data_IF_143117313391
#
_entry.id   IF_143117313391
#
_cell.length_a   1.000
_cell.length_b   1.000
_cell.length_c   1.000
_cell.angle_alpha   90.00
_cell.angle_beta   90.00
_cell.angle_gamma   90.00
#
_symmetry.space_group_name_H-M   'P 1'
#
loop_
_entity.id
_entity.type
_entity.pdbx_description
1 polymer ?
#
# COMPACT_ATOMS: atom_id res chain seq x y z
N UNK A 1 18.49 -17.71 -7.69
CA UNK A 1 18.12 -17.55 -7.69
C UNK A 1 17.42 -16.94 -6.90
N UNK A 2 17.45 -16.45 -6.78
CA UNK A 2 16.56 -16.01 -6.67
C UNK A 2 15.85 -15.52 -6.14
N UNK A 3 15.74 -15.09 -6.60
CA UNK A 3 14.85 -14.91 -6.57
C UNK A 3 14.33 -14.68 -5.65
N UNK A 4 14.13 -13.96 -5.55
CA UNK A 4 13.06 -13.47 -4.52
C UNK A 4 12.46 -12.59 -5.20
N UNK A 5 11.51 -12.27 -5.10
CA UNK A 5 10.99 -11.18 -5.41
C UNK A 5 9.92 -10.83 -4.25
N UNK A 6 10.63 -10.10 -4.40
CA UNK A 6 10.29 -9.81 -3.11
C UNK A 6 9.18 -9.01 -3.45
N UNK A 7 7.69 -9.06 -2.19
CA UNK A 7 6.50 -8.67 -2.27
C UNK A 7 6.72 -7.67 -2.11
N UNK A 8 5.68 -6.70 -3.28
CA UNK A 8 5.87 -4.70 -3.02
C UNK A 8 5.24 -4.42 -2.19
N UNK A 9 5.77 -3.53 -1.15
CA UNK A 9 5.43 -3.55 -0.30
C UNK A 9 4.47 -1.89 -0.16
N UNK A 10 4.56 -1.32 -1.28
CA UNK A 10 4.45 0.08 -1.28
C UNK A 10 3.56 0.13 -2.72
N UNK A 11 2.66 1.13 -3.01
CA UNK A 11 1.58 1.30 -3.85
C UNK A 11 0.97 2.57 -4.06
N UNK A 12 1.08 3.05 -5.72
CA UNK A 12 0.38 4.69 -5.47
C UNK A 12 -0.63 4.63 -6.26
N UNK A 13 -1.50 5.34 -5.31
CA UNK A 13 -2.86 5.71 -5.92
C UNK A 13 -3.38 5.69 -7.02
N UNK A 14 -3.90 5.54 -8.15
CA UNK A 14 -3.70 6.21 -9.32
C UNK A 14 -5.70 6.37 -9.53
N UNK A 15 -6.76 6.08 -8.51
CA UNK A 15 -7.79 6.11 -8.75
C UNK A 15 -8.76 5.51 -7.81
N UNK A 16 -9.33 6.58 -6.92
CA UNK A 16 -9.83 6.58 -5.64
C UNK A 16 -11.42 6.92 -5.95
N UNK A 17 -12.24 6.61 -7.19
CA UNK A 17 -13.18 7.14 -7.19
C UNK A 17 -14.31 6.90 -6.81
N UNK A 18 -14.03 5.56 -5.81
CA UNK A 18 -15.10 4.95 -5.40
C UNK A 18 -15.10 5.00 -3.91
N UNK A 19 -13.62 5.64 -3.72
CA UNK A 19 -13.61 5.54 -2.01
C UNK A 19 -12.43 6.98 -1.51
N UNK A 20 -13.16 8.41 -2.26
CA UNK A 20 -12.24 9.17 -2.03
C UNK A 20 -11.81 9.79 -0.56
N UNK A 21 -12.84 9.16 0.39
CA UNK A 21 -12.39 9.69 1.60
C UNK A 21 -11.34 8.51 2.35
N UNK A 22 -11.33 7.82 1.77
CA UNK A 22 -10.09 6.50 2.39
C UNK A 22 -9.02 6.88 1.16
N UNK A 23 -8.69 7.57 0.18
CA UNK A 23 -7.59 7.36 -0.61
C UNK A 23 -7.44 8.37 -1.51
N UNK A 24 -6.35 9.11 -1.21
CA UNK A 24 -5.73 9.92 -1.74
C UNK A 24 -5.20 9.92 -3.41
N UNK A 25 -5.99 10.49 -4.28
CA UNK A 25 -4.76 10.25 -5.57
C UNK A 25 -3.25 10.63 -5.52
N UNK A 26 -2.15 9.77 -6.29
CA UNK A 26 -1.03 9.60 -6.59
C UNK A 26 -0.42 9.97 -5.30
N UNK A 27 -0.77 9.41 -4.10
CA UNK A 27 -0.05 9.29 -2.81
C UNK A 27 0.30 7.98 -2.46
N UNK A 28 0.99 7.51 -2.11
CA UNK A 28 2.25 6.02 -1.70
C UNK A 28 1.58 5.58 -0.11
N UNK A 29 1.32 4.76 -0.74
CA UNK A 29 0.01 4.05 0.37
C UNK A 29 1.14 2.29 0.81
N UNK A 30 1.23 1.99 2.38
CA UNK A 30 1.49 0.61 2.63
C UNK A 30 0.28 -0.50 2.00
N UNK A 31 1.10 -1.84 1.53
CA UNK A 31 0.61 -2.81 1.14
C UNK A 31 0.79 -3.76 2.08
N UNK A 32 -0.07 -4.74 2.34
CA UNK A 32 0.34 -5.92 3.09
C UNK A 32 -0.15 -7.28 2.58
N UNK A 33 0.93 -7.89 2.78
CA UNK A 33 0.61 -9.17 1.98
C UNK A 33 -0.08 -9.76 2.33
N UNK A 34 -1.10 -10.35 1.14
CA UNK A 34 -2.00 -11.06 1.31
C UNK A 34 -2.50 -11.61 -0.05
N UNK A 35 -2.69 -13.15 0.14
CA UNK A 35 -2.42 -14.12 -1.22
C UNK A 35 -3.96 -14.36 -1.06
N UNK A 36 -4.80 -14.18 -0.36
CA UNK A 36 -6.15 -14.60 -1.41
C UNK A 36 -7.02 -13.23 -1.83
N UNK A 37 -6.59 -12.22 -1.37
CA UNK A 37 -6.85 -11.05 -1.95
C UNK A 37 -6.37 -10.57 -3.00
N UNK A 38 -4.88 -10.99 -3.29
CA UNK A 38 -4.09 -10.77 -4.49
C UNK A 38 -4.92 -11.67 -5.40
N UNK A 39 -5.18 -12.96 -5.44
CA UNK A 39 -6.07 -13.83 -5.98
C UNK A 39 -7.47 -13.55 -6.58
N UNK A 40 -8.02 -12.85 -5.85
CA UNK A 40 -9.33 -11.94 -6.50
C UNK A 40 -9.08 -10.77 -6.93
N UNK A 41 -8.01 -10.41 -7.10
CA UNK A 41 -8.09 -9.15 -7.62
C UNK A 41 -7.99 -8.08 -6.68
N UNK A 42 -7.75 -7.75 -5.53
CA UNK A 42 -7.47 -6.93 -4.65
C UNK A 42 -6.02 -6.47 -3.79
N UNK A 43 -6.12 -5.86 -3.27
CA UNK A 43 -5.04 -5.57 -2.50
C UNK A 43 -5.33 -5.10 -1.00
N UNK A 44 -4.68 -5.23 -0.37
CA UNK A 44 -4.66 -4.80 1.48
C UNK A 44 -4.05 -3.93 1.79
N UNK A 45 -4.37 -3.10 1.88
CA UNK A 45 -3.75 -1.12 2.01
C UNK A 45 -4.24 -0.49 3.15
N UNK A 46 -3.40 0.18 3.76
CA UNK A 46 -3.34 0.87 4.92
C UNK A 46 -3.85 1.72 4.56
N UNK A 47 -5.23 2.57 4.83
CA UNK A 47 -5.38 3.87 3.98
C UNK A 47 -5.62 5.03 4.62
N UNK A 48 -6.20 5.78 4.35
CA UNK A 48 -6.02 6.94 5.18
C UNK A 48 -6.67 7.11 6.69
N UNK A 49 -7.33 6.28 6.93
CA UNK A 49 -7.90 5.64 8.51
C UNK A 49 -6.89 5.36 9.05
N UNK A 50 -5.60 4.71 8.74
CA UNK A 50 -4.42 4.09 9.18
C UNK A 50 -4.88 2.78 9.51
N UNK A 51 -6.15 2.49 9.09
CA UNK A 51 -6.58 1.04 9.16
C UNK A 51 -6.56 -0.20 7.96
N UNK A 52 -6.32 -0.83 7.66
CA UNK A 52 -6.29 -1.66 6.63
C UNK A 52 -7.37 -2.12 5.95
N UNK A 53 -7.63 -2.24 4.71
CA UNK A 53 -8.80 -2.54 4.17
C UNK A 53 -8.71 -3.03 2.20
N UNK A 54 -9.51 -3.81 1.85
CA UNK A 54 -9.13 -4.14 0.44
C UNK A 54 -9.78 -3.66 -0.33
N UNK A 55 -8.85 -3.36 -1.19
CA UNK A 55 -9.31 -2.15 -2.47
C UNK A 55 -8.73 -3.01 -4.10
N UNK A 56 -9.83 -2.71 -4.58
CA UNK A 56 -9.20 -2.96 -5.99
C UNK A 56 -8.03 -2.81 -6.33
N UNK A 57 -7.08 -4.03 -7.17
CA UNK A 57 -5.84 -3.33 -7.21
C UNK A 57 -5.30 -3.17 -8.55
N UNK A 58 -6.54 -2.61 -9.27
CA UNK A 58 -6.30 -1.71 -10.67
C UNK A 58 -6.41 -0.49 -10.13
N UNK A 59 -6.99 0.13 -8.62
CA UNK A 59 -6.68 1.16 -8.36
C UNK A 59 -4.98 1.88 -8.08
N UNK A 60 -4.43 0.81 -8.04
CA UNK A 60 -2.57 1.47 -7.72
C UNK A 60 -1.81 0.82 -8.39
N UNK A 61 -0.51 1.32 -8.69
CA UNK A 61 0.78 0.87 -8.91
C UNK A 61 1.52 0.26 -8.12
N UNK A 62 1.75 -1.10 -8.15
CA UNK A 62 3.08 -1.46 -7.01
C UNK A 62 4.10 -0.88 -7.43
N UNK A 63 4.91 -0.30 -6.20
CA UNK A 63 6.28 -0.26 -6.71
C UNK A 63 7.36 -0.88 -5.99
N UNK A 64 8.26 -1.13 -6.34
CA UNK A 64 9.42 -1.87 -5.84
C UNK A 64 10.77 -0.62 -5.47
N UNK A 65 10.63 -0.58 -4.17
CA UNK A 65 11.44 1.03 -3.72
C UNK A 65 12.74 0.15 -3.20
N UNK A 66 13.82 1.07 -3.20
CA UNK A 66 15.76 0.79 -2.78
C UNK A 66 14.96 0.24 -1.42
N UNK A 67 15.45 -0.63 -0.72
CA UNK A 67 16.16 -0.91 0.27
C UNK A 67 16.07 -0.08 1.46
N UNK A 68 16.79 1.56 1.54
CA UNK A 68 16.46 2.55 2.15
C UNK A 68 15.67 3.57 2.31
N UNK A 69 14.77 3.76 1.49
CA UNK A 69 13.89 4.24 0.95
C UNK A 69 12.78 3.26 1.70
N UNK A 70 12.54 2.21 1.42
CA UNK A 70 11.84 1.54 2.50
C UNK A 70 12.22 1.50 3.84
N UNK A 71 13.25 1.83 4.22
CA UNK A 71 13.30 1.96 5.71
C UNK A 71 13.31 2.61 6.43
N UNK A 72 13.02 3.72 5.71
CA UNK A 72 12.78 5.36 5.84
C UNK A 72 11.65 5.61 6.03
N UNK A 73 10.84 5.07 5.14
CA UNK A 73 9.29 5.19 5.22
C UNK A 73 8.65 4.32 5.96
N UNK A 74 8.82 3.20 6.68
CA UNK A 74 8.43 2.25 7.69
C UNK A 74 8.64 2.97 8.78
N UNK A 75 9.96 3.67 8.92
CA UNK A 75 10.22 4.79 10.28
C UNK A 75 9.45 5.86 10.32
N UNK A 76 9.28 6.16 9.00
CA UNK A 76 8.09 7.30 8.85
C UNK A 76 6.53 6.98 9.80
N UNK A 77 6.08 6.20 9.18
CA UNK A 77 4.83 5.60 9.35
C UNK A 77 4.56 5.03 10.91
N UNK A 78 5.53 4.63 11.28
CA UNK A 78 6.16 4.06 12.79
C UNK A 78 6.13 4.92 13.72
N UNK A 79 6.25 6.40 13.43
CA UNK A 79 6.18 7.54 13.98
C UNK A 79 5.09 8.22 13.84
N UNK A 80 4.31 7.82 12.82
CA UNK A 80 3.05 8.86 12.76
C UNK A 80 2.14 8.88 13.88
N UNK A 81 1.58 9.48 14.78
CA UNK A 81 0.38 9.30 15.25
C UNK A 81 -1.07 8.45 15.10
N UNK A 82 -1.44 7.60 14.90
CA UNK A 82 -2.62 7.47 15.03
C UNK A 82 -3.65 8.89 14.96
N UNK A 83 -4.00 8.61 14.16
CA UNK A 83 -5.25 10.32 13.70
C UNK A 83 -6.25 9.92 14.97
N UNK A 84 -6.26 11.19 15.52
CA UNK A 84 -6.71 11.40 16.76
C UNK A 84 -8.00 12.35 16.02
#
# INVERSE_FOLDING_TARGET
>A
MRTIKSNPRFAICINNSEYPASLELHKIYRVLPDKEAQADGDLRIIDESAEDYLFPADYFILIDLPQTIVRELNKSFARTPARA
#
